data_IF_750165300067
#
_entry.id   IF_750165300067
#
_cell.length_a   1.000
_cell.length_b   1.000
_cell.length_c   1.000
_cell.angle_alpha   90.00
_cell.angle_beta   90.00
_cell.angle_gamma   90.00
#
_symmetry.space_group_name_H-M   'P 1'
#
loop_
_entity.id
_entity.type
_entity.pdbx_description
1 polymer ?
#
# COMPACT_ATOMS: atom_id res chain seq x y z
N UNK A 1 -9.79 25.82 7.68
CA UNK A 1 -9.39 26.36 6.68
C UNK A 1 -8.39 24.61 6.22
N UNK A 2 -8.75 23.83 5.52
CA UNK A 2 -8.27 23.03 4.88
C UNK A 2 -9.61 22.25 3.52
N UNK A 3 -8.78 22.29 1.78
CA UNK A 3 -9.65 22.17 1.27
C UNK A 3 -10.55 20.34 1.23
N UNK A 4 -11.22 20.62 1.40
CA UNK A 4 -11.93 19.16 0.93
C UNK A 4 -11.92 19.45 -0.02
N UNK A 5 -11.18 18.32 -0.78
CA UNK A 5 -10.82 17.74 -2.09
C UNK A 5 -11.93 16.81 -2.76
N UNK A 6 -12.43 17.63 -3.93
CA UNK A 6 -13.72 17.05 -4.30
C UNK A 6 -14.00 15.78 -4.87
N UNK A 7 -13.01 14.84 -4.32
CA UNK A 7 -13.21 13.23 -4.94
C UNK A 7 -12.83 12.39 -3.09
N UNK A 8 -13.25 11.01 -3.33
CA UNK A 8 -12.92 10.17 -2.25
C UNK A 8 -11.62 9.45 -2.64
N UNK A 9 -10.46 9.53 -1.82
CA UNK A 9 -9.15 9.17 -1.52
C UNK A 9 -9.20 7.63 -1.58
N UNK A 10 -8.03 7.14 -2.50
CA UNK A 10 -7.98 5.84 -3.27
C UNK A 10 -6.72 4.68 -2.62
N UNK A 11 -7.33 4.55 -2.06
CA UNK A 11 -6.49 3.03 -0.92
C UNK A 11 -6.68 2.31 -1.67
N UNK A 12 -4.63 1.58 -2.04
CA UNK A 12 -4.63 0.44 -2.36
C UNK A 12 -3.89 -0.14 -1.47
N UNK A 13 -3.59 -1.22 -1.25
CA UNK A 13 -3.40 -2.49 -0.09
C UNK A 13 -2.61 -3.67 -0.71
N UNK A 14 -1.08 -3.77 0.09
CA UNK A 14 -0.52 -5.02 -0.57
C UNK A 14 -0.54 -5.75 1.17
N UNK A 15 -1.06 -6.97 0.51
CA UNK A 15 -1.49 -8.05 1.35
C UNK A 15 -3.14 -7.86 1.94
N UNK A 16 -3.55 -9.16 1.94
CA UNK A 16 -5.10 -9.52 1.78
C UNK A 16 -5.11 -10.63 3.17
N UNK A 17 -3.92 -11.14 4.29
CA UNK A 17 -4.13 -11.56 5.48
C UNK A 17 -5.26 -11.47 6.47
N UNK A 18 -5.09 -11.19 7.66
CA UNK A 18 -5.54 -10.75 8.98
C UNK A 18 -5.79 -9.49 9.25
N UNK A 19 -4.90 -8.84 8.71
CA UNK A 19 -5.04 -7.01 8.87
C UNK A 19 -5.17 -6.62 7.79
N UNK A 20 -4.79 -7.14 6.73
CA UNK A 20 -5.13 -6.51 5.32
C UNK A 20 -6.32 -6.92 4.92
N UNK A 21 -7.31 -8.01 5.68
CA UNK A 21 -8.72 -8.07 5.40
C UNK A 21 -9.37 -6.93 6.03
N UNK A 22 -9.16 -6.66 6.84
CA UNK A 22 -10.18 -5.61 8.11
C UNK A 22 -9.79 -4.22 7.36
N UNK A 23 -8.47 -4.01 7.08
CA UNK A 23 -8.35 -2.77 6.24
C UNK A 23 -9.06 -2.70 4.94
N UNK A 24 -8.51 -3.32 4.32
CA UNK A 24 -9.88 -3.75 3.06
C UNK A 24 -11.17 -3.67 3.13
N UNK A 25 -11.76 -4.17 4.03
CA UNK A 25 -13.01 -4.25 4.43
C UNK A 25 -13.79 -2.75 5.26
N UNK A 26 -12.61 -2.20 5.51
CA UNK A 26 -12.74 -0.75 6.27
C UNK A 26 -13.00 0.65 5.05
N UNK A 27 -11.60 -0.11 4.39
CA UNK A 27 -11.86 1.23 3.22
C UNK A 27 -13.05 1.22 2.32
N UNK A 28 -13.50 -0.22 1.84
CA UNK A 28 -14.84 -0.79 1.14
C UNK A 28 -16.00 0.44 1.45
N UNK A 29 -16.05 0.26 3.03
CA UNK A 29 -17.22 1.13 3.44
C UNK A 29 -16.68 2.60 4.15
N UNK A 30 -15.60 3.29 4.40
CA UNK A 30 -15.35 4.35 4.66
C UNK A 30 -16.38 5.47 3.83
N UNK A 31 -16.99 6.77 4.19
CA UNK A 31 -16.84 8.09 3.61
C UNK A 31 -16.01 8.51 3.05
N UNK A 32 -15.92 8.64 2.12
CA UNK A 32 -14.14 9.51 1.23
C UNK A 32 -13.58 8.85 1.09
N UNK A 33 -13.91 7.37 1.18
CA UNK A 33 -12.40 6.70 0.77
C UNK A 33 -12.85 5.66 -0.36
N UNK A 34 -12.03 4.87 -1.42
CA UNK A 34 -12.38 4.32 -2.20
C UNK A 34 -10.95 3.00 -2.43
N UNK A 35 -11.65 1.80 -2.53
CA UNK A 35 -10.76 0.76 -2.29
C UNK A 35 -10.16 0.76 -3.88
N UNK A 36 -8.47 0.74 -4.01
CA UNK A 36 -7.86 0.98 -5.12
C UNK A 36 -7.66 -0.71 -5.67
N UNK A 37 -6.47 -1.14 -5.78
CA UNK A 37 -5.97 -2.17 -5.96
C UNK A 37 -5.26 -3.05 -4.88
N UNK A 38 -5.74 -4.63 -4.35
CA UNK A 38 -5.42 -5.68 -3.73
C UNK A 38 -3.65 -6.33 -4.44
N UNK A 39 -2.77 -6.05 -3.73
CA UNK A 39 -1.75 -7.12 -4.15
C UNK A 39 -1.94 -8.12 -3.55
N UNK A 40 -2.12 -9.58 -3.72
CA UNK A 40 -1.53 -10.76 -2.70
C UNK A 40 -1.06 -12.21 -3.07
N UNK A 41 0.37 -12.57 -2.44
CA UNK A 41 0.27 -13.92 -3.10
C UNK A 41 -0.36 -14.73 -3.95
N UNK A 42 -2.06 -15.16 -3.31
CA UNK A 42 -2.91 -15.53 -4.34
C UNK A 42 -3.93 -14.92 -5.13
N UNK A 43 -3.51 -14.02 -5.38
CA UNK A 43 -4.28 -13.32 -6.65
C UNK A 43 -5.34 -12.61 -5.85
N UNK A 44 -6.06 -13.43 -4.96
CA UNK A 44 -7.27 -13.17 -4.48
C UNK A 44 -7.23 -11.93 -2.97
N UNK A 45 -8.08 -11.17 -2.73
CA UNK A 45 -9.16 -11.06 -3.71
C UNK A 45 -9.37 -10.02 -4.78
N UNK A 46 -7.91 -9.50 -5.68
CA UNK A 46 -7.50 -8.93 -6.65
C UNK A 46 -6.59 -9.53 -7.63
N UNK A 47 -5.44 -9.02 -7.48
CA UNK A 47 -3.91 -9.04 -7.90
C UNK A 47 -3.12 -9.84 -8.06
N UNK A 48 -1.95 -10.78 -8.12
CA UNK A 48 -0.66 -11.47 -7.95
C UNK A 48 0.24 -9.90 -8.35
N UNK A 49 -0.38 -9.83 -9.87
CA UNK A 49 0.77 -8.96 -11.03
C UNK A 49 0.93 -7.44 -10.25
N UNK A 50 2.44 -7.76 -9.44
CA UNK A 50 2.86 -6.60 -9.43
C UNK A 50 2.76 -5.16 -10.13
N UNK A 51 2.74 -5.55 -11.14
CA UNK A 51 3.29 -4.20 -11.73
C UNK A 51 1.53 -3.87 -12.29
N UNK A 52 0.48 -4.79 -12.56
CA UNK A 52 -1.11 -4.29 -12.53
C UNK A 52 -1.27 -3.71 -11.32
N UNK A 53 -0.61 -3.66 -10.07
CA UNK A 53 -1.06 -2.97 -8.84
C UNK A 53 -0.19 -1.60 -8.67
N UNK A 54 1.20 -1.94 -9.42
CA UNK A 54 1.84 -0.31 -9.31
C UNK A 54 1.20 0.66 -10.76
N UNK A 55 0.88 0.50 -11.87
CA UNK A 55 0.12 1.10 -12.52
C UNK A 55 -1.46 1.60 -12.59
N UNK A 56 -1.75 0.80 -11.76
CA UNK A 56 -3.41 1.49 -10.90
C UNK A 56 -3.28 2.74 -10.18
N UNK A 57 -3.97 3.99 -9.93
CA UNK A 57 -3.49 5.13 -9.60
C UNK A 57 -3.98 4.66 -8.04
N UNK A 58 -3.54 5.25 -7.44
CA UNK A 58 -3.22 5.39 -5.75
C UNK A 58 -2.99 6.75 -5.05
N UNK A 59 -3.77 6.96 -4.06
CA UNK A 59 -3.28 8.16 -3.40
C UNK A 59 -2.47 7.97 -1.89
N UNK A 60 -2.91 6.29 -1.84
CA UNK A 60 -2.23 6.03 -0.67
C UNK A 60 -2.15 4.08 -0.74
N UNK A 61 -0.72 4.05 -0.23
CA UNK A 61 -0.50 2.34 -0.23
C UNK A 61 -0.66 2.03 1.18
N UNK A 62 -1.17 0.78 1.37
CA UNK A 62 -1.19 0.41 2.71
C UNK A 62 -0.45 -1.07 2.81
N UNK A 63 0.50 -1.33 3.20
CA UNK A 63 1.13 -2.29 4.08
C UNK A 63 1.33 -3.34 4.98
N UNK A 64 0.30 -4.42 4.53
CA UNK A 64 -0.03 -5.30 5.26
C UNK A 64 0.69 -6.34 5.64
N UNK A 65 1.18 -7.00 4.67
CA UNK A 65 2.23 -8.09 4.38
C UNK A 65 3.00 -8.29 4.94
N UNK A 66 4.22 -7.59 5.28
CA UNK A 66 4.74 -6.89 6.52
C UNK A 66 6.07 -6.80 5.86
N UNK A 67 7.61 -7.40 6.73
CA UNK A 67 8.93 -6.63 6.65
C UNK A 67 9.47 -7.86 4.82
N UNK A 68 8.70 -8.66 4.51
CA UNK A 68 9.15 -9.24 3.14
C UNK A 68 8.80 -8.55 2.39
N UNK A 69 7.24 -7.88 2.43
CA UNK A 69 6.36 -7.05 0.97
C UNK A 69 7.40 -5.73 1.23
N UNK A 70 7.40 -5.39 2.19
CA UNK A 70 7.90 -4.00 2.23
C UNK A 70 9.76 -4.20 1.54
N UNK A 71 10.17 -5.02 1.65
CA UNK A 71 11.87 -5.32 0.98
C UNK A 71 11.51 -5.55 -0.41
N UNK A 72 10.64 -6.42 -1.01
CA UNK A 72 9.99 -6.20 -2.26
C UNK A 72 9.48 -5.17 -3.00
N UNK A 73 8.49 -4.03 -2.40
CA UNK A 73 7.96 -3.07 -2.98
C UNK A 73 8.22 -2.09 -1.93
N UNK A 74 8.78 -1.92 -0.41
CA UNK A 74 9.11 -0.73 -0.65
C UNK A 74 9.38 0.54 -1.33
N UNK A 75 10.17 0.85 -1.67
CA UNK A 75 11.02 2.00 -2.56
C UNK A 75 10.16 2.16 -3.81
N UNK A 76 9.80 0.77 -4.28
CA UNK A 76 8.29 1.21 -5.75
C UNK A 76 7.57 2.10 -5.29
N UNK A 77 7.05 1.48 -4.44
CA UNK A 77 5.62 2.37 -3.46
C UNK A 77 5.72 3.61 -3.08
N UNK A 78 6.94 4.26 -2.53
CA UNK A 78 6.88 5.67 -2.00
C UNK A 78 7.67 6.17 -3.49
N UNK A 79 8.09 5.71 -4.48
CA UNK A 79 7.99 6.84 -5.83
C UNK A 79 6.97 6.74 -6.28
N UNK A 80 5.75 6.15 -6.19
CA UNK A 80 4.49 6.18 -6.40
C UNK A 80 3.52 7.15 -5.74
N UNK A 81 3.25 6.66 -4.61
CA UNK A 81 2.64 7.33 -3.43
C UNK A 81 2.59 7.53 -2.26
N UNK A 82 2.13 7.92 -1.32
CA UNK A 82 2.23 7.80 0.25
C UNK A 82 2.26 6.23 0.67
N UNK A 83 2.81 5.48 1.68
CA UNK A 83 3.23 4.44 1.51
C UNK A 83 2.81 4.59 3.77
N UNK A 84 1.69 3.60 4.12
CA UNK A 84 1.64 3.24 5.09
C UNK A 84 2.13 1.86 5.61
N UNK A 85 3.05 1.40 6.30
CA UNK A 85 3.49 -0.18 6.71
C UNK A 85 3.63 -0.61 8.40
N UNK A 86 3.39 -2.04 7.77
CA UNK A 86 3.96 -2.27 9.32
C UNK A 86 4.72 -3.23 9.12
N UNK A 87 5.69 -3.39 8.29
CA UNK A 87 6.67 -4.03 7.93
C UNK A 87 8.17 -3.30 8.36
N UNK A 88 7.79 -1.70 9.22
CA UNK A 88 8.80 -1.29 9.61
C UNK A 88 9.81 -2.22 10.54
N UNK A 89 10.09 -3.34 10.95
CA UNK A 89 10.87 -4.05 11.02
C UNK A 89 12.19 -3.95 9.90
N UNK A 90 12.00 -3.85 8.71
CA UNK A 90 12.46 -4.42 7.73
C UNK A 90 13.59 -3.04 7.78
N UNK A 91 13.41 -2.40 8.30
CA UNK A 91 14.61 -0.71 8.16
C UNK A 91 15.17 -0.84 9.15
N UNK A 92 15.44 -1.68 9.68
CA UNK A 92 16.71 -2.20 10.28
C UNK A 92 17.58 -2.64 9.44
N UNK A 93 17.48 -2.80 8.12
CA UNK A 93 18.05 -2.98 7.11
C UNK A 93 19.04 -1.64 6.45
N UNK A 94 19.98 -1.04 6.98
CA UNK A 94 20.25 -0.11 6.48
C UNK A 94 20.18 0.63 4.97
N UNK A 95 20.62 -0.33 3.70
CA UNK A 95 20.96 -0.49 2.62
C UNK A 95 19.45 -0.02 2.01
N UNK A 96 18.04 -0.87 2.64
CA UNK A 96 17.20 -1.20 2.16
C UNK A 96 16.45 0.19 3.30
N UNK A 97 16.23 0.89 4.35
CA UNK A 97 16.38 2.65 4.48
C UNK A 97 16.76 3.35 3.76
N UNK A 98 17.59 3.37 3.10
CA UNK A 98 18.70 4.40 2.07
C UNK A 98 17.84 4.52 1.23
N UNK A 99 17.22 3.45 1.01
CA UNK A 99 16.58 3.21 -0.39
C UNK A 99 15.22 3.73 -0.66
N UNK A 100 14.77 3.51 0.66
CA UNK A 100 13.18 4.49 0.82
C UNK A 100 13.52 5.83 1.03
N UNK A 101 14.27 6.29 1.80
CA UNK A 101 14.83 7.44 1.87
C UNK A 101 14.80 8.53 0.42
N UNK A 102 15.98 7.45 -0.37
CA UNK A 102 16.19 8.34 -1.42
C UNK A 102 14.59 8.16 -2.73
N UNK A 103 13.67 6.96 -2.66
CA UNK A 103 12.70 7.55 -3.27
C UNK A 103 11.37 8.14 -2.74
N UNK A 104 11.51 8.67 -1.10
CA UNK A 104 10.07 9.58 -0.90
C UNK A 104 10.36 10.89 -1.39
#
# INVERSE_FOLDING_TARGET
MTRMTDGARTVSVIGAGRIGRAVIDFVGRAPGLRLGRVLSRSGLPDTADADAFFTAPADLIIDTAGPGALRAFGPRALGCTDLWTVGAAALADDALRAGMEAAA
#
